data_IF_728903858477
#
_entry.id   IF_728903858477
#
_cell.length_a   1.000
_cell.length_b   1.000
_cell.length_c   1.000
_cell.angle_alpha   90.00
_cell.angle_beta   90.00
_cell.angle_gamma   90.00
#
_symmetry.space_group_name_H-M   'P 1'
#
loop_
_entity.id
_entity.type
_entity.pdbx_description
1 polymer ?
#
# COMPACT_ATOMS: atom_id res chain seq x y z
N UNK A 1 8.51 -3.11 3.27
CA UNK A 1 7.37 -4.64 2.85
C UNK A 1 6.28 -3.51 2.41
N UNK A 2 5.66 -4.42 1.71
CA UNK A 2 4.71 -3.44 1.40
C UNK A 2 3.14 -4.35 2.08
N UNK A 3 2.09 -3.72 2.32
CA UNK A 3 0.85 -4.64 3.07
C UNK A 3 -0.33 -4.81 1.99
N UNK A 4 -0.74 -5.53 2.13
CA UNK A 4 -2.34 -5.81 0.77
C UNK A 4 -3.61 -5.49 2.07
N UNK A 5 -4.41 -4.51 1.96
CA UNK A 5 -5.65 -4.56 2.55
C UNK A 5 -6.48 -5.16 0.95
N UNK A 6 -7.63 -6.35 1.54
CA UNK A 6 -8.36 -6.90 0.30
C UNK A 6 -9.53 -6.32 1.24
N UNK A 7 -10.36 -5.82 -0.04
CA UNK A 7 -12.44 -5.56 0.21
C UNK A 7 -12.40 -6.19 -0.29
N UNK A 8 -13.72 -7.46 -0.26
CA UNK A 8 -14.46 -7.70 -0.44
C UNK A 8 -16.01 -7.27 -0.77
N UNK A 9 -16.00 -6.01 -1.61
CA UNK A 9 -17.34 -5.56 -2.21
C UNK A 9 -17.55 -5.19 -3.28
N UNK A 10 -18.20 -6.54 -3.96
CA UNK A 10 -18.66 -6.71 -6.06
C UNK A 10 -17.30 -7.04 -6.05
N UNK A 11 -16.34 -6.17 -6.51
CA UNK A 11 -15.04 -6.14 -7.29
C UNK A 11 -13.88 -6.44 -6.18
N UNK A 12 -13.08 -7.12 -6.67
CA UNK A 12 -11.41 -7.24 -5.55
C UNK A 12 -10.81 -5.80 -5.63
N UNK A 13 -11.23 -5.21 -4.68
CA UNK A 13 -10.63 -3.75 -4.49
C UNK A 13 -9.46 -4.02 -3.58
N UNK A 14 -8.23 -3.67 -3.69
CA UNK A 14 -7.01 -4.00 -2.54
C UNK A 14 -6.47 -2.56 -2.75
N UNK A 15 -5.80 -2.28 -1.59
CA UNK A 15 -5.18 -1.24 -1.06
C UNK A 15 -3.29 -1.52 -0.96
N UNK A 16 -2.68 -0.95 -1.35
CA UNK A 16 -1.20 -1.18 -0.84
C UNK A 16 -1.21 -0.03 0.49
N UNK A 17 -0.92 -0.64 1.09
CA UNK A 17 -0.25 -0.02 2.55
C UNK A 17 1.10 -0.09 3.26
N UNK A 18 1.71 0.76 3.83
CA UNK A 18 3.05 0.49 4.41
C UNK A 18 3.15 0.79 5.98
N UNK A 19 3.66 0.23 6.75
CA UNK A 19 3.53 0.55 8.19
C UNK A 19 4.61 1.41 8.27
N UNK A 20 4.33 2.50 9.59
CA UNK A 20 5.41 3.83 9.56
C UNK A 20 6.36 3.54 11.20
N UNK A 21 5.17 3.23 12.06
CA UNK A 21 5.92 2.98 13.49
C UNK A 21 6.63 1.48 13.33
N UNK A 22 6.29 0.12 12.61
CA UNK A 22 7.02 -1.23 13.16
C UNK A 22 7.33 -1.57 12.23
N UNK A 23 7.68 -2.39 11.62
CA UNK A 23 8.85 -3.55 10.46
C UNK A 23 6.69 -4.76 10.72
N UNK A 24 6.82 -5.01 11.43
CA UNK A 24 5.54 -6.28 11.46
C UNK A 24 4.38 -5.54 11.79
N UNK A 25 3.40 -6.04 10.87
CA UNK A 25 2.38 -5.31 10.96
C UNK A 25 1.49 -5.83 11.85
N UNK A 26 1.61 -7.20 12.28
CA UNK A 26 0.70 -7.15 13.46
C UNK A 26 1.49 -6.45 15.19
N UNK A 27 2.08 -6.00 15.36
CA UNK A 27 2.89 -5.06 16.18
C UNK A 27 2.68 -3.72 15.88
N UNK A 28 2.12 -3.34 14.76
CA UNK A 28 2.41 -1.45 14.07
C UNK A 28 1.23 -1.65 14.60
N UNK A 29 0.84 0.36 14.97
CA UNK A 29 0.12 0.91 15.37
C UNK A 29 -0.84 2.37 14.23
N UNK A 30 0.44 2.09 13.23
CA UNK A 30 0.07 3.59 12.43
C UNK A 30 0.09 2.89 11.06
N UNK A 31 -0.29 3.10 10.30
CA UNK A 31 -0.51 2.65 8.60
C UNK A 31 -0.37 3.66 7.76
N UNK A 32 0.07 3.57 6.35
CA UNK A 32 -0.49 5.04 5.39
C UNK A 32 -0.71 3.61 4.08
N UNK A 33 -1.98 4.52 3.84
CA UNK A 33 -2.66 3.61 2.71
C UNK A 33 -2.37 4.12 1.12
N UNK A 34 -1.58 3.86 0.24
CA UNK A 34 -0.76 4.62 -0.56
C UNK A 34 -2.08 4.50 -2.06
N UNK A 35 -2.28 3.69 -2.16
CA UNK A 35 -2.91 3.60 -3.35
C UNK A 35 -4.03 2.48 -3.50
N UNK A 36 -4.84 2.61 -4.12
CA UNK A 36 -6.26 1.62 -4.06
C UNK A 36 -6.80 1.48 -5.44
N UNK A 37 -6.90 -0.15 -6.07
CA UNK A 37 -6.69 -0.19 -6.98
C UNK A 37 -7.62 -1.84 -7.44
N UNK A 38 -8.48 -2.05 -8.48
CA UNK A 38 -9.38 -3.13 -8.51
C UNK A 38 -8.29 -3.94 -9.14
N UNK A 39 -7.64 -5.77 -9.05
CA UNK A 39 -6.67 -6.54 -9.29
C UNK A 39 -7.91 -7.27 -10.37
N UNK A 40 -7.23 -7.07 -11.52
CA UNK A 40 -7.80 -7.76 -12.94
C UNK A 40 -7.27 -8.57 -13.09
N UNK A 41 -5.18 -8.56 -13.43
CA UNK A 41 -4.36 -9.54 -13.54
C UNK A 41 -3.46 -8.96 -12.72
N UNK A 42 -2.37 -9.61 -12.88
CA UNK A 42 -1.06 -9.66 -11.93
C UNK A 42 -0.14 -8.22 -12.80
N UNK A 43 -0.72 -7.83 -13.69
CA UNK A 43 -0.26 -6.49 -14.47
C UNK A 43 -0.65 -5.85 -13.52
N UNK A 44 -1.72 -5.49 -13.46
CA UNK A 44 -2.67 -4.20 -12.35
C UNK A 44 -1.56 -4.36 -10.66
N UNK A 45 -1.31 -5.43 -10.40
CA UNK A 45 -0.83 -5.18 -8.83
C UNK A 45 0.69 -4.78 -9.50
N UNK A 46 1.29 -5.66 -10.29
CA UNK A 46 2.84 -4.25 -10.63
C UNK A 46 2.79 -3.06 -11.03
N UNK A 47 1.52 -2.79 -11.37
CA UNK A 47 1.31 -1.06 -11.44
C UNK A 47 0.93 -0.58 -10.20
N UNK A 48 0.23 -1.24 -9.52
CA UNK A 48 -0.01 -0.78 -7.91
C UNK A 48 1.02 -0.53 -7.37
N UNK A 49 2.28 -1.69 -7.50
CA UNK A 49 3.02 -1.59 -6.70
C UNK A 49 4.33 -0.34 -6.85
N UNK A 50 4.15 -0.40 -8.32
CA UNK A 50 4.97 0.95 -8.74
C UNK A 50 4.23 2.16 -8.32
N UNK A 51 3.24 2.30 -8.34
CA UNK A 51 2.50 3.98 -7.67
C UNK A 51 2.98 3.76 -6.28
N UNK A 52 2.71 2.65 -5.50
CA UNK A 52 3.20 3.08 -4.61
C UNK A 52 4.13 3.12 -3.47
N UNK A 53 5.35 2.95 -4.45
CA UNK A 53 6.63 3.29 -4.22
C UNK A 53 7.09 4.54 -4.70
N UNK A 54 6.54 5.22 -5.35
CA UNK A 54 6.51 6.56 -5.98
C UNK A 54 5.97 7.32 -4.77
N UNK A 55 4.80 7.25 -4.42
CA UNK A 55 4.34 7.56 -3.54
C UNK A 55 4.85 7.52 -1.83
N UNK A 56 5.53 6.35 -1.52
CA UNK A 56 6.17 5.90 -0.12
C UNK A 56 7.43 6.85 -0.34
N UNK A 57 8.39 7.20 -2.01
CA UNK A 57 9.34 7.76 -1.78
C UNK A 57 8.98 9.40 -1.31
N UNK A 58 7.75 9.87 -1.98
CA UNK A 58 7.54 11.35 -1.88
C UNK A 58 7.04 11.65 -0.58
N UNK A 59 6.34 10.71 -0.22
CA UNK A 59 5.80 11.14 1.51
C UNK A 59 7.32 11.37 2.65
N UNK A 60 7.70 9.65 2.69
CA UNK A 60 8.83 10.37 3.24
C UNK A 60 10.04 11.61 2.99
N UNK A 61 10.10 11.85 1.68
CA UNK A 61 11.02 12.85 1.54
C UNK A 61 10.82 13.88 1.90
N UNK A 62 9.02 14.23 1.98
CA UNK A 62 8.25 15.55 2.47
C UNK A 62 8.24 15.18 3.96
N UNK A 63 8.15 14.03 4.87
CA UNK A 63 8.04 13.95 6.21
C UNK A 63 9.69 14.37 6.94
N UNK A 64 10.65 14.34 5.73
CA UNK A 64 11.99 14.14 6.48
C UNK A 64 12.76 13.24 7.43
N UNK A 65 12.29 11.59 6.53
CA UNK A 65 12.26 10.74 7.52
C UNK A 65 13.27 9.71 6.43
#
# INVERSE_FOLDING_TARGET
NFYELRIKAGNEIRVIMFTIDHSNFAECTKVVCLNGFQKKSTKDYLRAIKTAEKILNDYLYYKNI
#
